data_IF_553620925888
#
_entry.id   IF_553620925888
#
_cell.length_a   1.000
_cell.length_b   1.000
_cell.length_c   1.000
_cell.angle_alpha   90.00
_cell.angle_beta   90.00
_cell.angle_gamma   90.00
#
_symmetry.space_group_name_H-M   'P 1'
#
loop_
_entity.id
_entity.type
_entity.pdbx_description
1 polymer ?
#
# COMPACT_ATOMS: atom_id res chain seq x y z
N UNK A 1 6.07 6.46 -10.52
CA UNK A 1 5.56 7.71 -10.59
C UNK A 1 4.09 7.61 -11.10
N UNK A 2 3.35 7.57 -10.69
CA UNK A 2 1.71 7.37 -10.73
C UNK A 2 1.28 9.33 -10.72
N UNK A 3 -0.05 9.38 -11.05
CA UNK A 3 -0.60 11.11 -11.12
C UNK A 3 -0.33 11.35 -10.06
N UNK A 4 -0.44 10.85 -8.95
CA UNK A 4 -0.14 11.33 -7.77
C UNK A 4 1.43 11.34 -6.97
N UNK A 5 2.43 10.90 -7.99
CA UNK A 5 3.86 11.23 -7.68
C UNK A 5 4.47 10.10 -6.35
N UNK A 6 3.46 8.84 -6.50
CA UNK A 6 3.41 7.71 -5.94
C UNK A 6 4.24 7.09 -6.73
N UNK A 7 5.30 6.22 -6.44
CA UNK A 7 6.04 4.82 -6.96
C UNK A 7 5.03 3.81 -6.80
N UNK A 8 4.63 3.07 -7.30
CA UNK A 8 4.14 1.74 -7.85
C UNK A 8 4.91 0.66 -8.59
N UNK A 9 4.54 -0.28 -7.26
CA UNK A 9 5.61 -1.65 -7.78
C UNK A 9 4.87 -2.67 -7.80
N UNK A 10 4.29 -3.65 -8.54
CA UNK A 10 4.23 -5.03 -8.70
C UNK A 10 4.85 -6.24 -8.57
N UNK A 11 4.95 -7.04 -7.73
CA UNK A 11 5.30 -8.17 -7.26
C UNK A 11 5.06 -9.21 -6.76
N UNK A 12 6.08 -10.10 -6.63
CA UNK A 12 5.36 -11.25 -6.32
C UNK A 12 5.01 -11.68 -4.66
N UNK A 13 3.82 -12.21 -4.47
CA UNK A 13 3.18 -12.65 -3.45
C UNK A 13 4.23 -12.62 -2.43
N UNK A 14 4.15 -11.94 -0.96
CA UNK A 14 5.78 -12.60 -0.01
C UNK A 14 6.57 -11.53 -0.29
N UNK A 15 7.28 -10.74 -1.38
CA UNK A 15 8.11 -9.96 -2.10
C UNK A 15 7.37 -8.80 -1.31
N UNK A 16 8.81 -7.63 -0.92
CA UNK A 16 8.17 -6.54 -1.26
C UNK A 16 8.67 -5.09 -2.11
N UNK A 17 8.29 -4.19 -2.17
CA UNK A 17 8.77 -3.31 -2.83
C UNK A 17 9.92 -2.67 -2.58
N UNK A 18 10.77 -1.95 -4.02
CA UNK A 18 11.67 -1.63 -3.68
C UNK A 18 11.46 0.24 -3.06
N UNK A 19 10.92 0.16 -2.15
CA UNK A 19 10.43 1.79 -1.78
C UNK A 19 10.42 1.61 -0.03
N UNK A 20 10.56 -0.02 -0.08
CA UNK A 20 10.71 -0.15 1.49
C UNK A 20 12.13 -0.76 2.22
N UNK A 21 12.86 -0.17 1.70
CA UNK A 21 14.28 -0.39 1.13
C UNK A 21 14.66 -0.23 2.90
N UNK A 22 14.16 0.99 3.97
CA UNK A 22 13.89 1.24 5.34
C UNK A 22 13.53 -0.23 5.75
N UNK A 23 14.20 -0.36 7.28
CA UNK A 23 13.47 -1.56 8.31
C UNK A 23 11.74 -1.18 8.55
N UNK A 24 11.77 0.01 9.01
CA UNK A 24 10.19 0.69 9.50
C UNK A 24 9.51 0.55 8.42
N UNK A 25 9.34 1.29 7.19
CA UNK A 25 9.00 0.74 5.70
C UNK A 25 8.91 -0.46 5.37
N UNK A 26 9.38 -1.65 5.79
CA UNK A 26 9.48 -3.26 5.40
C UNK A 26 8.91 -3.74 6.29
N UNK A 27 8.63 -3.48 7.84
CA UNK A 27 7.47 -3.46 8.76
C UNK A 27 6.49 -2.86 8.37
N UNK A 28 5.86 -1.89 8.43
CA UNK A 28 4.92 -1.25 7.90
C UNK A 28 3.82 -2.48 6.88
N UNK A 29 4.79 -2.08 5.46
CA UNK A 29 4.32 -2.51 4.20
C UNK A 29 3.66 -4.08 4.50
N UNK A 30 4.94 -4.84 5.37
CA UNK A 30 4.39 -6.27 5.88
C UNK A 30 3.18 -6.19 6.56
N UNK A 31 3.40 -5.64 7.55
CA UNK A 31 2.09 -5.69 8.60
C UNK A 31 0.70 -5.20 7.66
N UNK A 32 0.37 -4.21 7.02
CA UNK A 32 -0.52 -3.94 6.50
C UNK A 32 -0.58 -5.32 5.39
N UNK A 33 -0.30 -6.07 4.49
CA UNK A 33 -0.15 -6.88 4.06
C UNK A 33 -0.62 -8.23 4.64
N UNK A 34 -0.15 -8.23 5.88
CA UNK A 34 -0.89 -9.45 7.02
C UNK A 34 -2.09 -9.00 7.22
N UNK A 35 -2.45 -8.14 7.74
CA UNK A 35 -3.75 -7.33 8.68
C UNK A 35 -4.30 -6.22 7.96
N UNK A 36 -4.57 -7.17 6.58
CA UNK A 36 -6.21 -5.97 5.47
C UNK A 36 -6.99 -6.20 5.92
N UNK A 37 -7.81 -6.49 6.78
CA UNK A 37 -9.10 -6.81 7.27
C UNK A 37 -9.49 -5.46 8.60
N UNK A 38 -8.12 -5.20 9.13
CA UNK A 38 -7.91 -3.90 10.16
C UNK A 38 -7.93 -3.00 8.88
N UNK A 39 -6.95 -2.56 8.07
CA UNK A 39 -7.05 -1.67 7.23
C UNK A 39 -8.30 -1.05 6.74
N UNK A 40 -9.24 -1.98 6.28
CA UNK A 40 -10.04 -1.81 5.56
C UNK A 40 -11.15 -1.15 6.57
N UNK A 41 -11.10 -1.43 7.65
CA UNK A 41 -12.10 -0.67 8.85
C UNK A 41 -11.40 0.61 9.47
N UNK A 42 -10.21 0.91 8.96
CA UNK A 42 -9.45 2.15 9.61
C UNK A 42 -9.88 3.49 8.75
N UNK A 43 -10.67 4.31 8.59
CA UNK A 43 -10.61 5.50 7.60
C UNK A 43 -9.35 5.93 7.48
N UNK A 44 -9.64 6.31 6.27
CA UNK A 44 -8.58 7.00 5.38
C UNK A 44 -9.15 8.74 5.71
N UNK A 45 -8.15 9.21 6.66
CA UNK A 45 -7.92 10.34 6.93
C UNK A 45 -7.55 12.28 5.76
N UNK A 46 -6.65 11.44 4.73
CA UNK A 46 -5.81 11.86 3.82
C UNK A 46 -6.70 12.85 2.90
N UNK A 47 -7.79 12.77 2.83
CA UNK A 47 -8.81 13.58 2.08
C UNK A 47 -8.97 13.18 0.40
N UNK A 48 -8.35 11.94 0.36
CA UNK A 48 -8.37 11.28 -1.13
C UNK A 48 -9.57 10.61 -1.50
N UNK A 49 -10.52 10.76 -0.88
CA UNK A 49 -11.79 9.85 -1.07
C UNK A 49 -12.26 10.02 -2.55
N UNK A 50 -12.11 11.56 -3.21
CA UNK A 50 -12.28 11.71 -4.38
C UNK A 50 -11.76 11.08 -5.85
N UNK A 51 -10.75 10.20 -4.77
CA UNK A 51 -10.01 9.36 -5.91
C UNK A 51 -10.01 7.88 -6.10
N UNK A 52 -11.14 7.32 -5.20
CA UNK A 52 -11.79 5.93 -5.14
C UNK A 52 -11.12 5.09 -3.89
N UNK A 53 -10.11 5.95 -2.88
CA UNK A 53 -9.82 5.15 -1.85
C UNK A 53 -10.97 5.15 -0.64
N UNK A 54 -10.47 4.52 -0.16
CA UNK A 54 -12.04 3.73 0.61
C UNK A 54 -11.42 3.36 2.18
N UNK A 55 -10.16 3.25 2.59
CA UNK A 55 -9.71 3.04 3.30
C UNK A 55 -8.69 3.26 4.00
N UNK A 56 -7.24 3.43 5.03
CA UNK A 56 -6.29 3.28 5.02
C UNK A 56 -5.90 2.56 4.26
N UNK A 57 -6.20 0.73 3.79
CA UNK A 57 -5.63 -0.21 3.21
C UNK A 57 -4.45 0.63 1.54
N UNK A 58 -5.66 1.52 1.42
CA UNK A 58 -5.63 2.45 -0.10
C UNK A 58 -4.23 3.38 0.12
N UNK A 59 -3.30 3.25 0.88
CA UNK A 59 -1.83 3.90 1.35
C UNK A 59 -1.08 3.08 1.34
N UNK A 60 -1.20 2.28 0.91
CA UNK A 60 -0.42 0.62 0.71
C UNK A 60 -0.67 -0.09 -0.50
N UNK A 61 -1.50 -0.35 -0.53
CA UNK A 61 -1.68 -1.74 -1.72
C UNK A 61 -2.94 -0.91 -2.56
N UNK A 62 -2.42 -0.79 -3.93
CA UNK A 62 -3.50 -0.52 -5.17
C UNK A 62 -3.85 -1.98 -5.74
N UNK A 63 -3.41 -2.68 -5.74
CA UNK A 63 -4.37 -3.76 -6.24
C UNK A 63 -3.55 -5.56 -5.80
N UNK A 64 -4.35 -6.44 -5.75
CA UNK A 64 -4.19 -7.66 -5.29
C UNK A 64 -4.96 -9.27 -6.48
N UNK A 65 -3.63 -9.98 -7.00
CA UNK A 65 -4.13 -11.11 -7.63
C UNK A 65 -4.14 -12.50 -6.49
N UNK A 66 -4.06 -13.69 -7.10
CA UNK A 66 -3.58 -14.93 -6.46
C UNK A 66 -2.13 -15.04 -6.13
N UNK A 67 -1.28 -14.13 -6.82
CA UNK A 67 0.03 -14.50 -6.54
C UNK A 67 1.09 -13.54 -6.93
N UNK A 68 0.56 -11.91 -7.12
CA UNK A 68 1.20 -10.80 -6.82
C UNK A 68 -0.06 -9.76 -6.09
N UNK A 69 1.21 -8.71 -5.36
CA UNK A 69 0.29 -7.20 -5.27
C UNK A 69 1.07 -6.15 -5.74
N UNK A 70 0.21 -5.16 -5.67
CA UNK A 70 0.48 -4.16 -6.35
C UNK A 70 0.86 -2.70 -5.60
N UNK A 71 1.71 -2.32 -5.20
CA UNK A 71 2.12 -1.22 -3.72
C UNK A 71 2.29 -0.05 -4.21
N UNK A 72 1.76 0.95 -3.39
CA UNK A 72 2.32 2.22 -3.71
C UNK A 72 3.31 2.78 -2.96
N UNK A 73 4.09 3.66 -3.02
CA UNK A 73 4.98 4.61 -2.21
C UNK A 73 4.32 5.22 -1.00
N UNK A 74 2.58 5.24 -1.16
CA UNK A 74 1.89 6.69 -0.50
C UNK A 74 2.64 6.62 1.01
N UNK A 75 2.61 5.42 1.61
CA UNK A 75 2.98 5.33 3.07
C UNK A 75 4.33 5.34 3.53
N UNK A 76 5.08 4.93 2.32
CA UNK A 76 6.79 5.03 3.14
C UNK A 76 7.52 6.85 2.64
N UNK A 77 6.05 7.94 2.14
CA UNK A 77 6.99 9.05 1.81
C UNK A 77 6.28 9.88 3.12
#
# INVERSE_FOLDING_TARGET
MDTLGDDVQTVARGALPAFTANPETARLYTWATENKDALVWMPCTCGCANLGHTSNRSCYIKEETSSRVTYTSHAAT
#
